data_IF_687313676324
#
_entry.id   IF_687313676324
#
_cell.length_a   1.000
_cell.length_b   1.000
_cell.length_c   1.000
_cell.angle_alpha   90.00
_cell.angle_beta   90.00
_cell.angle_gamma   90.00
#
_symmetry.space_group_name_H-M   'P 1'
#
loop_
_entity.id
_entity.type
_entity.pdbx_description
1 polymer ?
#
# COMPACT_ATOMS: atom_id res chain seq x y z
N UNK A 1 -1.20 6.45 11.24
CA UNK A 1 -1.64 5.48 10.29
C UNK A 1 -2.87 5.02 9.89
N UNK A 2 -3.95 5.46 9.32
CA UNK A 2 -5.20 5.21 9.07
C UNK A 2 -5.58 4.45 7.62
N UNK A 3 -6.32 3.14 7.98
CA UNK A 3 -6.71 3.23 6.54
C UNK A 3 -8.74 2.95 6.19
N UNK A 4 -8.55 3.24 4.90
CA UNK A 4 -9.97 3.59 4.19
C UNK A 4 -10.13 2.86 3.36
N UNK A 5 -11.53 2.52 3.26
CA UNK A 5 -12.13 1.69 2.09
C UNK A 5 -13.46 1.93 1.61
N UNK A 6 -13.43 1.99 0.16
CA UNK A 6 -14.49 2.56 -0.71
C UNK A 6 -14.53 1.51 -1.53
N UNK A 7 -15.80 1.45 -1.60
CA UNK A 7 -16.20 0.30 -2.15
C UNK A 7 -17.67 0.54 -3.58
N UNK A 8 -17.46 0.48 -4.66
CA UNK A 8 -18.01 1.20 -5.75
C UNK A 8 -19.04 -0.33 -6.63
N UNK A 9 -20.38 0.42 -6.79
CA UNK A 9 -20.92 -0.95 -7.73
C UNK A 9 -20.44 -0.39 -8.99
N UNK A 10 -20.69 -1.55 -10.20
CA UNK A 10 -21.16 -0.93 -11.52
C UNK A 10 -21.48 -0.03 -11.64
N UNK A 11 -22.46 0.89 -11.37
CA UNK A 11 -23.41 1.72 -11.26
C UNK A 11 -22.69 3.20 -11.20
N UNK A 12 -21.25 3.33 -10.37
CA UNK A 12 -20.63 4.03 -9.69
C UNK A 12 -21.38 4.95 -8.83
N UNK A 13 -22.44 3.91 -7.61
CA UNK A 13 -22.47 4.49 -6.49
C UNK A 13 -21.52 3.91 -5.65
N UNK A 14 -21.36 4.84 -4.56
CA UNK A 14 -20.24 4.20 -3.78
C UNK A 14 -20.52 4.68 -2.27
N UNK A 15 -19.76 3.74 -1.38
CA UNK A 15 -20.15 3.68 0.32
C UNK A 15 -18.52 3.66 0.83
N UNK A 16 -18.20 4.06 2.16
CA UNK A 16 -17.04 3.66 2.51
C UNK A 16 -17.52 2.54 3.42
N UNK A 17 -16.42 1.85 3.65
CA UNK A 17 -16.47 0.83 4.54
C UNK A 17 -15.98 0.44 5.72
N UNK A 18 -16.66 0.82 6.78
CA UNK A 18 -16.25 0.95 8.31
C UNK A 18 -15.62 -0.55 9.16
N UNK A 19 -16.60 -1.52 9.00
CA UNK A 19 -16.19 -2.81 9.39
C UNK A 19 -15.77 -3.66 8.16
N UNK A 20 -14.51 -3.79 8.27
CA UNK A 20 -13.58 -4.87 6.72
C UNK A 20 -12.96 -5.74 7.58
N UNK A 21 -12.50 -6.56 7.20
CA UNK A 21 -11.18 -7.77 7.80
C UNK A 21 -10.93 -8.45 6.28
N UNK A 22 -9.57 -8.36 6.54
CA UNK A 22 -9.19 -8.34 5.38
C UNK A 22 -8.25 -10.44 5.91
N UNK A 23 -8.82 -10.98 5.51
CA UNK A 23 -9.06 -12.56 5.24
C UNK A 23 -7.72 -13.04 5.01
N UNK A 24 -7.19 -13.02 3.86
CA UNK A 24 -6.16 -13.58 3.10
C UNK A 24 -5.45 -12.52 2.38
N UNK A 25 -4.06 -12.83 1.39
CA UNK A 25 -3.92 -11.92 0.43
C UNK A 25 -4.97 -11.48 -0.70
N UNK A 26 -5.81 -12.50 -1.31
CA UNK A 26 -6.68 -12.64 -2.09
C UNK A 26 -8.17 -11.91 -1.61
N UNK A 27 -8.26 -12.15 -0.25
CA UNK A 27 -9.66 -12.31 -0.03
C UNK A 27 -10.07 -10.77 0.90
N UNK A 28 -11.17 -10.24 1.11
CA UNK A 28 -11.43 -9.36 2.19
C UNK A 28 -13.11 -10.11 2.80
N UNK A 29 -13.80 -9.51 3.80
CA UNK A 29 -14.80 -9.66 4.03
C UNK A 29 -15.44 -8.47 4.79
N UNK A 30 -16.64 -8.11 4.34
CA UNK A 30 -17.33 -6.70 4.55
C UNK A 30 -18.80 -7.52 5.78
N UNK A 31 -18.52 -7.06 6.69
CA UNK A 31 -19.38 -6.86 7.73
C UNK A 31 -20.17 -6.13 7.64
N UNK A 32 -20.42 -4.74 7.20
CA UNK A 32 -21.33 -3.83 7.24
C UNK A 32 -22.32 -4.24 6.21
N UNK A 33 -23.60 -3.55 6.87
CA UNK A 33 -24.99 -3.33 5.84
C UNK A 33 -24.65 -2.50 4.57
N UNK A 34 -24.40 -2.97 3.16
CA UNK A 34 -24.56 -2.28 2.13
C UNK A 34 -25.99 -2.14 1.90
N UNK A 35 -25.93 -0.69 1.50
CA UNK A 35 -27.74 -0.08 1.09
C UNK A 35 -27.97 -0.74 0.12
N UNK A 36 -29.32 -0.90 -0.66
CA UNK A 36 -29.27 -1.78 -1.99
C UNK A 36 -29.33 -0.91 -3.02
N UNK A 37 -28.38 0.40 -2.62
CA UNK A 37 -28.50 1.27 -3.91
C UNK A 37 -26.72 0.93 -4.49
N UNK A 38 -25.90 0.06 -3.47
CA UNK A 38 -24.36 -0.39 -3.38
C UNK A 38 -24.81 -2.22 -4.23
N UNK A 39 -25.92 -2.91 -2.95
CA UNK A 39 -25.95 -4.17 -3.20
C UNK A 39 -27.01 -4.34 -3.79
N UNK A 40 -27.06 -4.96 -5.20
CA UNK A 40 -28.67 -5.11 -5.58
C UNK A 40 -28.71 -6.70 -6.16
N UNK A 41 -29.91 -7.36 -6.10
CA UNK A 41 -29.80 -8.75 -6.40
C UNK A 41 -29.13 -9.59 -7.62
N UNK A 42 -28.59 -8.64 -8.76
CA UNK A 42 -27.84 -9.12 -9.25
C UNK A 42 -26.14 -8.56 -9.41
N UNK A 43 -25.97 -7.79 -8.35
CA UNK A 43 -24.63 -7.26 -8.37
C UNK A 43 -23.49 -8.60 -8.02
N UNK A 44 -23.04 -8.54 -9.53
CA UNK A 44 -21.93 -9.63 -9.31
C UNK A 44 -20.46 -8.94 -8.92
N UNK A 45 -20.37 -8.11 -9.48
CA UNK A 45 -19.09 -7.37 -9.18
C UNK A 45 -18.90 -5.61 -8.71
N UNK A 46 -17.72 -5.36 -7.73
CA UNK A 46 -17.33 -4.46 -7.45
C UNK A 46 -15.90 -3.90 -8.21
N UNK A 47 -15.84 -2.47 -7.43
CA UNK A 47 -14.62 -1.95 -7.32
C UNK A 47 -14.16 -1.27 -6.27
N UNK A 48 -13.38 -1.76 -5.35
CA UNK A 48 -12.62 -1.04 -4.13
C UNK A 48 -11.90 -0.24 -4.38
N UNK A 49 -11.57 0.61 -3.73
CA UNK A 49 -10.29 2.02 -3.60
C UNK A 49 -10.08 1.32 -1.95
N UNK A 50 -8.49 1.17 -1.71
CA UNK A 50 -8.32 1.03 -0.49
C UNK A 50 -7.00 1.75 -0.27
N UNK A 51 -7.36 2.42 0.61
CA UNK A 51 -6.52 3.96 0.98
C UNK A 51 -5.48 3.37 1.74
N UNK A 52 -4.38 4.25 2.49
CA UNK A 52 -3.69 4.71 3.71
C UNK A 52 -3.52 5.78 3.63
N UNK A 53 -3.93 6.37 5.21
CA UNK A 53 -3.10 7.28 5.29
C UNK A 53 -1.67 7.58 6.78
N UNK A 54 -0.71 7.99 6.10
CA UNK A 54 0.65 7.28 6.75
C UNK A 54 -0.07 8.98 7.80
N UNK A 55 1.03 9.19 9.13
CA UNK A 55 0.98 9.98 10.10
C UNK A 55 1.69 11.48 9.60
N UNK A 56 1.97 11.59 8.55
CA UNK A 56 2.50 12.98 8.17
C UNK A 56 1.37 13.32 6.79
N UNK A 57 0.13 12.36 6.92
CA UNK A 57 -0.65 12.71 5.88
C UNK A 57 -0.30 12.87 4.31
N UNK A 58 0.23 12.02 3.95
CA UNK A 58 0.13 11.14 2.62
C UNK A 58 -0.34 9.83 2.85
N UNK A 59 -1.19 10.34 1.44
CA UNK A 59 -2.18 9.22 1.21
C UNK A 59 -1.41 7.89 0.06
N UNK A 60 -1.80 6.93 0.19
CA UNK A 60 -1.36 5.69 -0.78
C UNK A 60 -2.40 4.95 -0.77
N UNK A 61 -2.97 4.57 -2.28
CA UNK A 61 -3.93 4.07 -2.39
C UNK A 61 -4.11 2.64 -3.38
N UNK A 62 -4.47 1.63 -3.72
CA UNK A 62 -4.57 0.80 -4.52
C UNK A 62 -6.60 0.70 -5.08
N UNK A 63 -6.42 0.61 -6.26
CA UNK A 63 -7.77 -0.27 -6.63
C UNK A 63 -8.11 -1.51 -6.76
N UNK A 64 -8.82 -2.28 -6.47
CA UNK A 64 -9.23 -3.47 -6.95
C UNK A 64 -10.37 -4.10 -7.45
N UNK A 65 -10.37 -5.12 -8.35
CA UNK A 65 -11.56 -5.25 -9.14
C UNK A 65 -12.08 -6.73 -7.93
N UNK A 66 -13.29 -6.98 -7.59
CA UNK A 66 -13.93 -7.52 -6.68
C UNK A 66 -15.13 -8.52 -7.32
N UNK A 67 -14.77 -9.94 -6.90
CA UNK A 67 -16.32 -10.88 -7.33
C UNK A 67 -16.50 -10.64 -5.92
N UNK A 68 -17.94 -11.13 -5.74
CA UNK A 68 -18.83 -12.20 -4.57
C UNK A 68 -18.38 -13.33 -4.64
N UNK A 69 -17.44 -13.92 -3.80
CA UNK A 69 -17.39 -15.07 -3.50
C UNK A 69 -18.49 -16.04 -2.29
N UNK A 70 -18.87 -15.24 -1.77
CA UNK A 70 -19.90 -15.70 -0.67
C UNK A 70 -20.85 -14.33 0.09
N UNK A 71 -21.83 -15.05 0.35
CA UNK A 71 -22.96 -14.21 1.11
C UNK A 71 -24.00 -14.54 1.77
N UNK A 72 -23.80 -14.19 3.21
CA UNK A 72 -24.80 -15.00 4.02
C UNK A 72 -25.50 -13.71 5.35
N UNK A 73 -26.85 -13.55 5.15
CA UNK A 73 -26.88 -12.54 5.80
C UNK A 73 -26.26 -10.87 5.55
N UNK A 74 -25.65 -10.19 6.68
CA UNK A 74 -25.28 -8.80 6.42
C UNK A 74 -23.84 -8.95 6.21
N UNK A 75 -23.23 -10.24 6.11
CA UNK A 75 -22.04 -10.57 5.66
C UNK A 75 -21.70 -10.92 4.11
N UNK A 76 -21.05 -10.09 3.49
CA UNK A 76 -20.04 -10.33 2.39
C UNK A 76 -18.80 -10.31 2.18
N UNK A 77 -18.37 -11.41 1.37
CA UNK A 77 -16.89 -12.09 1.31
C UNK A 77 -16.87 -12.03 -0.38
N UNK A 78 -15.67 -10.90 -0.47
CA UNK A 78 -15.04 -10.51 -1.97
C UNK A 78 -13.68 -11.02 -2.40
N UNK A 79 -13.46 -11.25 -3.41
CA UNK A 79 -12.18 -12.08 -3.99
C UNK A 79 -11.81 -10.83 -4.76
N UNK A 80 -10.53 -10.70 -4.68
CA UNK A 80 -9.82 -9.92 -5.79
C UNK A 80 -9.48 -10.96 -7.02
N UNK A 81 -10.21 -9.74 -8.38
CA UNK A 81 -9.85 -10.26 -9.67
C UNK A 81 -8.68 -10.20 -10.30
N UNK A 82 -8.26 -9.12 -10.09
CA UNK A 82 -6.68 -8.64 -10.22
C UNK A 82 -5.23 -9.04 -9.95
N UNK A 83 -4.81 -9.39 -10.76
CA UNK A 83 -3.29 -10.08 -10.15
C UNK A 83 -2.46 -8.59 -10.16
N UNK A 84 -2.17 -8.61 -8.79
CA UNK A 84 -1.17 -7.70 -8.15
C UNK A 84 -0.30 -8.50 -6.95
N UNK A 85 0.84 -8.52 -7.79
CA UNK A 85 1.80 -9.21 -6.60
C UNK A 85 1.92 -8.74 -5.56
N UNK A 86 1.60 -10.09 -4.61
CA UNK A 86 1.88 -10.35 -3.03
C UNK A 86 3.18 -10.56 -2.66
N UNK A 87 4.05 -10.58 -3.54
CA UNK A 87 5.51 -10.05 -3.24
C UNK A 87 5.76 -9.29 -2.62
N UNK A 88 5.15 -8.29 -2.94
CA UNK A 88 4.88 -6.44 -2.43
C UNK A 88 5.01 -6.57 -0.71
N UNK A 89 4.30 -7.67 -0.27
CA UNK A 89 4.10 -7.31 0.95
C UNK A 89 5.14 -7.73 1.67
N UNK A 90 6.27 -8.55 1.40
CA UNK A 90 7.18 -9.48 1.98
C UNK A 90 8.23 -8.30 2.25
N UNK A 91 8.52 -7.35 1.43
CA UNK A 91 9.14 -6.29 1.83
C UNK A 91 8.71 -5.62 3.34
N UNK A 92 7.59 -5.86 3.98
CA UNK A 92 7.33 -5.43 5.44
C UNK A 92 8.16 -5.97 6.36
N UNK A 93 8.18 -4.85 7.56
CA UNK A 93 9.10 -5.26 8.91
C UNK A 93 9.08 -4.08 9.53
N UNK A 94 9.74 -4.19 10.76
CA UNK A 94 10.10 -2.95 11.88
C UNK A 94 10.34 -1.72 11.14
N UNK A 95 10.98 -2.05 9.76
CA UNK A 95 11.87 -0.89 9.61
C UNK A 95 10.99 0.20 8.71
N UNK A 96 9.63 -0.65 8.21
CA UNK A 96 8.45 0.15 7.08
C UNK A 96 8.29 0.94 8.11
N UNK A 97 7.47 0.71 9.41
CA UNK A 97 6.59 1.17 10.48
C UNK A 97 7.17 1.63 10.96
N UNK A 98 8.62 2.04 10.96
CA UNK A 98 9.43 3.60 11.57
C UNK A 98 9.21 4.42 10.73
N UNK A 99 9.65 3.65 9.32
CA UNK A 99 10.16 5.04 8.19
C UNK A 99 8.39 5.76 7.80
N UNK A 100 7.43 4.82 7.90
CA UNK A 100 5.94 5.36 7.68
C UNK A 100 5.33 6.50 8.87
N UNK A 101 6.09 6.37 10.11
CA UNK A 101 6.05 6.65 11.06
C UNK A 101 6.34 8.34 10.68
N UNK A 102 8.20 8.16 10.96
CA UNK A 102 8.78 9.32 11.13
C UNK A 102 8.90 9.99 9.75
N UNK A 103 9.07 9.67 8.71
CA UNK A 103 9.10 10.18 7.13
C UNK A 103 8.17 10.33 6.46
N UNK A 104 7.70 8.82 5.94
CA UNK A 104 6.34 8.83 5.38
C UNK A 104 7.04 7.83 4.04
N UNK A 105 6.48 6.25 4.22
CA UNK A 105 6.99 5.48 3.45
C UNK A 105 7.09 5.85 1.80
N UNK A 106 5.49 6.35 1.44
CA UNK A 106 5.69 6.53 0.20
C UNK A 106 6.72 7.77 -0.44
N UNK A 107 6.67 8.73 0.65
CA UNK A 107 7.57 9.65 0.26
C UNK A 107 8.78 9.74 -0.30
N UNK A 108 9.62 8.19 0.59
CA UNK A 108 10.47 7.83 0.18
C UNK A 108 10.77 6.57 -0.82
N UNK A 109 9.97 6.16 -1.13
CA UNK A 109 9.43 5.45 -2.39
C UNK A 109 9.59 6.65 -3.43
N UNK A 110 8.66 7.60 -3.39
CA UNK A 110 8.92 8.41 -4.49
C UNK A 110 9.96 9.31 -4.59
N UNK A 111 10.80 9.56 -3.95
CA UNK A 111 12.05 10.52 -3.72
C UNK A 111 13.30 9.85 -4.16
N UNK A 112 13.25 8.11 -3.75
CA UNK A 112 14.29 7.21 -4.15
C UNK A 112 14.11 6.94 -5.54
N UNK A 113 12.50 7.17 -6.16
CA UNK A 113 12.54 6.44 -7.77
C UNK A 113 12.72 7.72 -8.27
N UNK A 114 13.10 8.74 -8.08
CA UNK A 114 14.07 9.86 -8.81
C UNK A 114 15.24 9.92 -8.25
N UNK A 115 15.85 9.86 -7.39
CA UNK A 115 17.35 9.11 -7.32
C UNK A 115 18.02 8.28 -7.80
N UNK A 116 17.11 7.05 -8.59
CA UNK A 116 17.07 5.78 -9.63
C UNK A 116 17.54 6.20 -10.47
N UNK A 117 17.02 7.50 -11.02
CA UNK A 117 16.77 8.62 -12.74
C UNK A 117 18.23 8.82 -12.47
N UNK A 118 19.34 9.13 -11.86
CA UNK A 118 20.12 10.19 -11.79
C UNK A 118 21.02 9.04 -12.13
N UNK A 119 22.19 9.62 -13.26
CA UNK A 119 23.35 9.24 -13.65
C UNK A 119 24.12 8.62 -12.44
N UNK A 120 24.46 8.84 -11.48
CA UNK A 120 25.40 8.66 -10.54
C UNK A 120 24.19 8.61 -9.18
N UNK A 121 23.90 7.23 -9.14
CA UNK A 121 23.13 7.27 -7.54
C UNK A 121 24.13 6.97 -6.64
N UNK A 122 25.06 6.40 -6.54
CA UNK A 122 25.79 6.14 -5.25
C UNK A 122 26.70 7.11 -5.31
N UNK A 123 27.02 8.47 -5.34
CA UNK A 123 27.58 9.13 -5.37
C UNK A 123 26.75 10.41 -4.31
N UNK A 124 25.17 10.24 -4.98
CA UNK A 124 24.46 10.83 -4.71
C UNK A 124 23.34 10.39 -3.51
N UNK A 125 23.47 8.96 -3.04
CA UNK A 125 23.08 8.35 -1.97
C UNK A 125 22.84 9.31 -0.51
N UNK A 126 24.14 9.43 -0.20
CA UNK A 126 24.14 9.87 1.06
C UNK A 126 23.71 11.36 1.20
N UNK A 127 24.00 11.92 0.06
CA UNK A 127 23.28 13.42 0.14
C UNK A 127 21.45 13.24 0.00
N UNK A 128 21.18 12.39 -0.51
CA UNK A 128 19.36 12.11 -0.58
C UNK A 128 19.26 11.73 0.95
N UNK A 129 19.87 10.43 1.26
CA UNK A 129 19.63 10.32 3.20
C UNK A 129 19.64 11.01 4.01
N UNK A 130 20.65 11.58 3.84
CA UNK A 130 20.57 13.51 4.81
C UNK A 130 19.41 14.14 4.31
N UNK A 131 19.21 14.52 3.28
CA UNK A 131 17.55 15.13 3.09
C UNK A 131 16.23 14.60 3.52
N UNK A 132 16.20 13.49 3.14
CA UNK A 132 15.04 12.13 3.28
C UNK A 132 15.21 12.79 5.31
N UNK A 133 16.14 12.48 6.10
CA UNK A 133 15.92 12.44 7.28
C UNK A 133 16.19 13.47 7.95
N UNK A 134 15.83 14.60 7.12
CA UNK A 134 16.10 16.21 7.71
C UNK A 134 15.78 16.93 9.03
N UNK A 135 14.14 16.21 8.55
CA UNK A 135 12.94 16.64 10.05
C UNK A 135 12.96 15.46 10.36
N UNK A 136 13.80 14.53 10.90
CA UNK A 136 12.87 13.37 11.73
C UNK A 136 14.28 13.86 12.66
N UNK A 137 13.83 13.66 14.76
CA UNK A 137 14.34 14.32 15.59
C UNK A 137 15.74 13.64 15.47
N UNK A 138 16.63 14.35 16.48
CA UNK A 138 17.96 14.32 16.46
C UNK A 138 18.47 12.58 17.23
N UNK A 139 18.10 12.83 17.67
CA UNK A 139 18.07 11.16 18.81
C UNK A 139 17.58 10.20 17.99
N UNK A 140 16.43 9.83 16.90
CA UNK A 140 16.25 8.71 16.86
C UNK A 140 16.84 9.13 14.75
N UNK A 141 17.62 10.46 14.61
CA UNK A 141 17.45 10.08 13.20
C UNK A 141 18.60 9.01 12.60
N UNK A 142 19.80 8.68 13.05
CA UNK A 142 20.59 7.69 12.57
C UNK A 142 20.07 6.58 12.54
N UNK A 143 18.83 5.93 13.27
CA UNK A 143 18.26 5.06 13.19
C UNK A 143 17.74 4.98 12.59
N UNK A 144 16.57 6.39 11.75
CA UNK A 144 15.80 6.42 10.72
C UNK A 144 16.42 5.94 9.51
N UNK A 145 17.58 6.84 9.57
CA UNK A 145 18.63 6.63 8.34
C UNK A 145 19.09 5.10 8.01
N UNK A 146 19.61 4.53 8.83
CA UNK A 146 19.72 2.95 8.93
C UNK A 146 18.52 1.91 8.05
N UNK A 147 17.18 2.43 8.81
CA UNK A 147 15.78 1.75 8.32
C UNK A 147 15.83 2.02 7.34
N UNK A 148 15.55 3.41 6.58
CA UNK A 148 15.87 3.60 4.85
C UNK A 148 16.51 3.03 4.36
N UNK A 149 17.90 3.00 4.48
CA UNK A 149 18.90 1.94 4.18
C UNK A 149 18.45 0.84 3.41
N UNK A 150 18.01 -0.27 4.98
CA UNK A 150 17.27 -1.82 4.83
C UNK A 150 16.39 -1.31 4.04
N UNK A 151 15.16 -0.53 3.98
CA UNK A 151 13.70 -0.31 3.33
C UNK A 151 14.50 -0.60 1.84
N UNK A 152 15.14 0.72 0.80
CA UNK A 152 15.45 0.69 -0.30
C UNK A 152 16.69 -0.22 -0.45
N UNK A 153 17.08 -0.74 0.01
CA UNK A 153 17.81 -2.25 -0.67
C UNK A 153 17.05 -3.13 -0.85
N UNK A 154 16.47 -3.43 0.31
CA UNK A 154 15.10 -4.45 -0.10
C UNK A 154 14.15 -4.39 -1.53
N UNK A 155 13.84 -2.95 -1.42
CA UNK A 155 12.90 -2.60 -2.96
C UNK A 155 13.90 -2.55 -3.91
N UNK A 156 15.17 -2.05 -4.00
CA UNK A 156 16.03 -2.32 -5.11
C UNK A 156 15.96 -4.06 -5.73
N UNK A 157 16.04 -4.49 -4.68
CA UNK A 157 16.15 -6.01 -5.28
C UNK A 157 14.39 -6.65 -5.69
N UNK A 158 13.78 -6.89 -4.98
CA UNK A 158 12.57 -7.34 -5.04
C UNK A 158 11.39 -6.35 -6.00
N UNK A 159 11.24 -5.32 -5.99
CA UNK A 159 10.41 -4.18 -6.53
C UNK A 159 11.11 -4.56 -8.03
N UNK A 160 12.02 -2.95 -7.52
CA UNK A 160 12.78 -2.48 -8.67
C UNK A 160 13.40 -3.34 -10.01
N UNK A 161 14.19 -4.39 -9.54
CA UNK A 161 14.95 -5.77 -10.07
C UNK A 161 13.93 -6.46 -10.63
N UNK A 162 13.23 -6.99 -9.10
CA UNK A 162 12.34 -8.79 -9.40
C UNK A 162 10.96 -8.27 -10.15
N UNK A 163 10.25 -7.45 -9.81
CA UNK A 163 8.83 -7.14 -10.39
C UNK A 163 9.06 -6.31 -11.10
N UNK A 164 9.18 -5.22 -11.17
CA UNK A 164 8.98 -5.12 -12.77
C UNK A 164 10.36 -4.44 -13.58
N UNK A 165 11.59 -5.42 -13.18
CA UNK A 165 12.16 -5.98 -13.85
C UNK A 165 13.04 -4.08 -14.48
N UNK A 166 13.27 -3.74 -13.86
CA UNK A 166 14.23 -2.33 -14.07
C UNK A 166 13.68 -1.47 -14.34
N UNK A 167 11.95 -1.59 -14.92
CA UNK A 167 11.13 -0.10 -15.64
C UNK A 167 11.21 0.76 -14.96
N UNK A 168 11.13 1.99 -14.70
CA UNK A 168 11.58 2.62 -13.79
C UNK A 168 10.38 3.37 -14.11
N UNK A 169 9.59 3.97 -15.08
CA UNK A 169 8.39 4.14 -15.49
C UNK A 169 7.15 3.76 -14.83
N UNK A 170 7.24 2.20 -15.16
CA UNK A 170 6.49 1.73 -14.69
C UNK A 170 6.36 1.50 -12.88
N UNK A 171 7.95 1.49 -12.12
CA UNK A 171 7.71 1.84 -10.67
C UNK A 171 6.91 2.93 -10.42
N UNK A 172 7.28 4.28 -11.18
CA UNK A 172 6.74 5.60 -10.84
C UNK A 172 5.19 5.40 -11.16
N UNK A 173 4.66 5.06 -12.19
CA UNK A 173 3.46 4.74 -12.26
C UNK A 173 2.70 4.30 -11.10
N UNK A 174 3.04 2.98 -10.51
CA UNK A 174 2.47 2.26 -9.63
C UNK A 174 3.30 2.66 -8.39
N UNK A 175 3.46 3.66 -7.87
CA UNK A 175 4.35 4.16 -6.18
C UNK A 175 3.36 3.85 -5.08
N UNK A 176 2.14 4.27 -5.46
CA UNK A 176 0.95 4.43 -5.09
C UNK A 176 0.31 2.82 -4.39
N UNK A 177 0.66 2.37 -5.45
CA UNK A 177 0.35 1.14 -4.98
C UNK A 177 0.91 0.28 -4.48
N UNK A 178 1.93 -0.13 -4.42
CA UNK A 178 3.21 -0.33 -3.93
C UNK A 178 3.06 0.32 -2.87
N UNK A 179 3.50 1.52 -2.63
CA UNK A 179 3.52 1.69 -1.18
C UNK A 179 2.11 1.23 -0.05
N UNK A 180 0.89 1.02 -0.81
CA UNK A 180 -0.14 0.62 -0.01
C UNK A 180 0.29 -0.81 0.25
N UNK A 181 0.61 -1.59 -0.79
CA UNK A 181 0.34 -3.04 -0.39
C UNK A 181 1.91 -3.15 0.31
N UNK A 182 2.95 -2.62 0.49
CA UNK A 182 3.53 -2.87 1.64
C UNK A 182 3.08 -2.73 3.02
N UNK A 183 2.29 -1.47 3.16
CA UNK A 183 1.52 -0.52 4.57
C UNK A 183 0.66 -2.20 4.59
N UNK A 184 0.07 -2.52 3.82
CA UNK A 184 -1.16 -3.42 3.83
C UNK A 184 -0.88 -4.56 4.62
N UNK A 185 0.51 -5.12 4.50
CA UNK A 185 1.16 -6.05 5.23
C UNK A 185 0.54 -6.23 6.86
N UNK A 186 0.51 -4.89 7.35
CA UNK A 186 -0.01 -4.98 8.99
C UNK A 186 -1.33 -4.77 9.33
N UNK A 187 -2.05 -5.65 8.24
CA UNK A 187 -3.34 -5.32 8.31
C UNK A 187 -3.61 -7.04 8.30
N UNK A 188 -3.05 -7.79 7.62
CA UNK A 188 -3.17 -9.22 7.60
C UNK A 188 -2.30 -9.81 8.80
N UNK A 189 -1.46 -9.41 9.04
CA UNK A 189 -0.47 -9.68 10.55
C UNK A 189 -1.47 -9.90 11.36
N UNK A 190 -2.41 -8.96 11.74
CA UNK A 190 -3.17 -9.06 13.44
C UNK A 190 -4.20 -9.93 12.90
N UNK A 191 -4.43 -10.89 11.83
CA UNK A 191 -5.58 -11.57 11.66
C UNK A 191 -4.63 -13.19 11.75
N UNK A 192 -3.80 -13.40 12.65
CA UNK A 192 -3.03 -14.78 13.15
C UNK A 192 -2.76 -14.77 14.44
#
# INVERSE_FOLDING_TARGET
>A
MRFHNVLFSDKGNFVEINDISYLDGSTIKINDILPPSILRKNSDHFVGYFLVEEDNNDLSGIRRYLNISERRGKYLKLSYCDDISNTIREIHGDYVDLVSKYVGLRRVISSFNDLILENDINNNFSYWLEKTVEKVPFDIKELIAQRITKLVNLYLIKIYDGIYKKNIDLLKKYESEIAFKILEAQLLQKTY
#
